data_IF_547464655359
#
_entry.id   IF_547464655359
#
_cell.length_a   1.000
_cell.length_b   1.000
_cell.length_c   1.000
_cell.angle_alpha   90.00
_cell.angle_beta   90.00
_cell.angle_gamma   90.00
#
_symmetry.space_group_name_H-M   'P 1'
#
loop_
_entity.id
_entity.type
_entity.pdbx_description
1 polymer ?
#
# COMPACT_ATOMS: atom_id res chain seq x y z
N UNK A 1 -21.50 3.02 -7.29
CA UNK A 1 -20.57 3.27 -7.87
C UNK A 1 -20.78 2.29 -8.96
N UNK A 2 -20.12 2.66 -10.11
CA UNK A 2 -20.24 1.62 -11.57
C UNK A 2 -18.99 1.32 -11.36
N UNK A 3 -18.77 0.22 -12.21
CA UNK A 3 -17.51 -1.11 -12.53
C UNK A 3 -16.79 -0.06 -12.74
N UNK A 4 -16.29 0.84 -13.89
CA UNK A 4 -15.93 2.20 -14.33
C UNK A 4 -15.13 3.43 -13.69
N UNK A 5 -16.60 3.42 -12.56
CA UNK A 5 -15.90 4.28 -11.29
C UNK A 5 -14.96 3.48 -10.89
N UNK A 6 -15.62 2.58 -10.42
CA UNK A 6 -14.31 1.63 -9.36
C UNK A 6 -13.09 1.59 -9.66
N UNK A 7 -13.05 1.28 -11.21
CA UNK A 7 -11.95 0.82 -11.83
C UNK A 7 -10.65 2.21 -11.29
N UNK A 8 -11.42 3.47 -11.81
CA UNK A 8 -11.00 4.75 -11.61
C UNK A 8 -10.39 4.74 -10.05
N UNK A 9 -11.24 4.42 -8.96
CA UNK A 9 -11.10 4.81 -7.78
C UNK A 9 -9.88 3.97 -6.93
N UNK A 10 -9.80 2.71 -7.54
CA UNK A 10 -9.41 1.57 -7.02
C UNK A 10 -7.87 2.31 -7.30
N UNK A 11 -7.42 1.97 -9.20
CA UNK A 11 -6.42 2.59 -9.70
C UNK A 11 -5.76 3.70 -9.35
N UNK A 12 -6.64 4.41 -9.13
CA UNK A 12 -5.86 6.46 -8.19
C UNK A 12 -5.35 5.69 -6.97
N UNK A 13 -6.35 5.28 -6.20
CA UNK A 13 -5.89 4.98 -5.41
C UNK A 13 -4.49 4.08 -4.99
N UNK A 14 -4.43 3.21 -5.73
CA UNK A 14 -3.62 2.30 -6.00
C UNK A 14 -2.00 2.54 -6.15
N UNK A 15 -2.28 3.89 -7.03
CA UNK A 15 -0.96 4.31 -7.72
C UNK A 15 -0.54 5.48 -6.74
N UNK A 16 -1.67 6.38 -5.72
CA UNK A 16 -1.03 7.35 -5.06
C UNK A 16 0.00 6.18 -3.49
N UNK A 17 -0.67 5.32 -3.09
CA UNK A 17 0.53 3.98 -2.36
C UNK A 17 1.63 3.65 -3.00
N UNK A 18 1.25 2.95 -4.45
CA UNK A 18 2.39 2.53 -4.69
C UNK A 18 3.52 3.09 -4.94
N UNK A 19 3.67 4.19 -5.54
CA UNK A 19 4.83 5.03 -5.79
C UNK A 19 5.67 5.31 -4.43
N UNK A 20 5.38 5.65 -3.66
CA UNK A 20 5.69 6.20 -2.37
C UNK A 20 6.46 4.96 -1.72
N UNK A 21 5.87 3.34 -1.87
CA UNK A 21 6.06 2.19 -1.36
C UNK A 21 7.37 2.13 -2.19
N UNK A 22 7.44 2.24 -3.37
CA UNK A 22 8.48 1.39 -4.42
C UNK A 22 9.77 2.31 -3.83
N UNK A 23 9.85 3.74 -3.20
CA UNK A 23 10.85 4.61 -3.09
C UNK A 23 11.42 3.96 -1.73
N UNK A 24 9.95 3.75 -0.95
CA UNK A 24 10.76 3.46 0.73
C UNK A 24 11.00 1.87 0.32
N UNK A 25 10.59 0.42 -0.42
CA UNK A 25 11.37 -0.38 -0.69
C UNK A 25 12.89 0.01 -1.32
N UNK A 26 12.66 0.44 -2.12
CA UNK A 26 14.33 0.56 -2.60
C UNK A 26 15.27 1.22 -1.89
N UNK A 27 15.15 2.26 -1.17
CA UNK A 27 15.77 2.27 0.50
C UNK A 27 16.41 1.60 1.44
N UNK A 28 14.96 0.65 1.61
CA UNK A 28 15.15 -0.51 2.23
C UNK A 28 15.86 -1.47 2.38
N UNK A 29 15.55 -1.95 1.12
CA UNK A 29 16.68 -2.75 0.69
C UNK A 29 18.02 -2.21 -0.10
N UNK A 30 18.47 -1.22 0.30
CA UNK A 30 19.64 -0.86 -0.33
C UNK A 30 21.14 -1.16 0.90
N UNK A 31 21.94 -2.10 -0.12
CA UNK A 31 22.88 -2.71 0.68
C UNK A 31 23.65 -1.48 2.04
N UNK A 32 23.58 -0.43 1.88
CA UNK A 32 24.42 0.61 2.82
C UNK A 32 23.40 1.72 3.38
N UNK A 33 22.00 1.02 4.13
CA UNK A 33 21.00 1.94 4.37
C UNK A 33 21.27 2.91 5.43
N UNK A 34 20.85 4.05 4.67
CA UNK A 34 20.89 5.86 5.56
C UNK A 34 18.88 5.89 6.34
N UNK A 35 19.45 5.90 7.37
CA UNK A 35 18.34 5.67 8.59
C UNK A 35 17.58 7.13 7.96
N UNK A 36 18.15 8.34 8.47
CA UNK A 36 17.54 9.19 7.44
C UNK A 36 16.37 9.11 6.30
N UNK A 37 16.97 8.57 5.27
CA UNK A 37 16.73 8.75 4.01
C UNK A 37 15.16 7.49 4.31
N UNK A 38 15.22 6.41 5.29
CA UNK A 38 14.54 5.10 5.66
C UNK A 38 13.04 6.00 6.44
N UNK A 39 13.66 6.55 7.47
CA UNK A 39 12.25 7.20 8.50
C UNK A 39 11.76 8.33 7.27
N UNK A 40 12.57 9.20 6.23
CA UNK A 40 11.83 9.64 5.37
C UNK A 40 10.59 9.32 4.82
N UNK A 41 11.49 8.57 4.02
CA UNK A 41 10.14 7.45 2.73
C UNK A 41 9.36 6.59 3.75
N UNK A 42 10.00 6.06 4.81
CA UNK A 42 8.91 4.99 5.71
C UNK A 42 7.30 6.42 6.10
N UNK A 43 7.83 7.21 6.88
CA UNK A 43 7.35 9.01 6.80
C UNK A 43 6.19 8.89 5.27
N UNK A 44 6.67 9.01 4.89
CA UNK A 44 5.44 9.20 3.15
C UNK A 44 4.89 8.26 2.86
N UNK A 45 5.44 6.89 2.68
CA UNK A 45 4.59 6.01 2.67
C UNK A 45 3.35 5.75 3.57
N UNK A 46 3.40 5.48 4.89
CA UNK A 46 2.79 5.73 6.03
C UNK A 46 1.34 6.60 5.39
N UNK A 47 1.40 7.81 5.70
CA UNK A 47 0.71 8.67 4.86
C UNK A 47 0.04 8.15 3.61
N UNK A 48 0.51 7.92 2.47
CA UNK A 48 0.12 7.29 1.66
C UNK A 48 -0.95 6.29 1.71
N UNK A 49 -0.05 5.24 2.52
CA UNK A 49 -1.31 3.76 2.38
C UNK A 49 -2.57 4.13 3.56
N UNK A 50 -2.00 5.44 4.48
CA UNK A 50 -3.11 4.95 5.73
C UNK A 50 -4.22 6.15 4.82
N UNK A 51 -4.15 6.75 3.93
CA UNK A 51 -4.93 8.00 2.58
C UNK A 51 -6.37 6.52 1.79
N UNK A 52 -5.40 6.04 1.59
CA UNK A 52 -5.50 4.95 0.76
C UNK A 52 -6.24 3.56 0.99
N UNK A 53 -6.24 3.51 2.33
CA UNK A 53 -6.87 2.53 3.38
C UNK A 53 -8.55 3.22 3.93
N UNK A 54 -7.97 4.53 3.85
CA UNK A 54 -9.17 5.67 4.46
C UNK A 54 -10.33 5.63 3.00
N UNK A 55 -10.03 5.56 1.87
CA UNK A 55 -10.49 5.93 0.73
C UNK A 55 -10.76 4.24 0.10
N UNK A 56 -10.18 3.41 0.40
CA UNK A 56 -10.84 2.01 0.51
C UNK A 56 -12.43 1.65 1.46
N UNK A 57 -11.98 2.09 2.43
CA UNK A 57 -13.26 2.07 3.66
C UNK A 57 -14.48 2.62 3.58
N UNK A 58 -14.16 4.15 2.94
CA UNK A 58 -14.92 4.92 2.48
C UNK A 58 -15.69 4.45 1.24
N UNK A 59 -15.01 3.87 0.38
CA UNK A 59 -15.76 3.21 -0.83
C UNK A 59 -17.03 2.93 -0.80
N UNK A 60 -17.97 2.96 -2.02
CA UNK A 60 -18.90 2.01 -2.44
C UNK A 60 -19.14 1.27 -3.45
N UNK A 61 -18.19 -0.27 -2.91
CA UNK A 61 -17.42 -0.63 -4.02
C UNK A 61 -18.64 -1.28 -4.69
N UNK A 62 -18.91 -2.55 -5.67
CA UNK A 62 -19.48 -2.90 -6.42
C UNK A 62 -19.58 -4.16 -5.75
N UNK A 63 -20.40 -5.61 -5.31
CA UNK A 63 -20.64 -6.62 -4.62
C UNK A 63 -19.29 -7.46 -5.55
N UNK A 64 -18.95 -7.86 -6.19
CA UNK A 64 -17.74 -8.29 -7.03
C UNK A 64 -16.05 -8.21 -6.50
N UNK A 65 -15.68 -7.03 -5.84
CA UNK A 65 -14.58 -6.62 -5.28
C UNK A 65 -14.82 -6.38 -4.14
N UNK A 66 -15.73 -6.08 -3.55
CA UNK A 66 -15.98 -5.90 -1.74
C UNK A 66 -15.39 -6.04 -1.05
N UNK A 67 -15.34 -7.43 -1.19
CA UNK A 67 -14.38 -8.38 -0.16
C UNK A 67 -13.11 -8.54 -0.23
N UNK A 68 -12.71 -8.46 -1.64
CA UNK A 68 -11.15 -8.08 -1.56
C UNK A 68 -10.54 -6.83 -1.46
N UNK A 69 -11.97 -5.53 -1.69
CA UNK A 69 -10.84 -4.57 -1.07
C UNK A 69 -10.52 -4.07 0.29
N UNK A 70 -11.92 -5.07 1.05
CA UNK A 70 -11.79 -5.02 2.83
C UNK A 70 -9.68 -5.77 2.77
N UNK A 71 -9.64 -7.01 2.12
CA UNK A 71 -7.99 -7.29 2.76
C UNK A 71 -7.15 -6.43 2.31
N UNK A 72 -7.40 -5.36 0.96
CA UNK A 72 -6.05 -4.11 0.54
C UNK A 72 -6.66 -3.67 1.79
N UNK A 73 -7.58 -2.90 2.05
CA UNK A 73 -7.87 -2.00 2.78
C UNK A 73 -6.88 -2.37 4.20
N UNK A 74 -7.21 -3.18 4.83
CA UNK A 74 -6.67 -4.08 6.44
C UNK A 74 -5.03 -4.17 6.23
N UNK A 75 -4.83 -4.81 4.89
CA UNK A 75 -3.76 -4.68 5.35
C UNK A 75 -2.49 -3.38 4.53
N UNK A 76 -3.35 -2.16 4.23
CA UNK A 76 -2.91 -0.74 4.37
C UNK A 76 -2.63 -0.27 5.25
N UNK A 77 -3.96 -0.65 6.36
CA UNK A 77 -3.59 -0.01 7.60
C UNK A 77 -2.33 -0.55 8.74
N UNK A 78 -2.61 -2.01 8.47
CA UNK A 78 -1.04 -2.62 9.18
C UNK A 78 -0.05 -2.42 8.53
N UNK A 79 0.26 -1.96 7.32
CA UNK A 79 1.08 -1.20 7.01
C UNK A 79 1.57 -0.12 7.12
N UNK A 80 0.81 1.09 7.47
CA UNK A 80 0.71 2.53 7.84
C UNK A 80 1.04 2.27 9.59
N UNK A 81 0.57 1.37 10.36
CA UNK A 81 1.56 1.11 11.65
C UNK A 81 2.97 0.57 11.66
N UNK A 82 3.06 0.26 10.74
CA UNK A 82 4.49 -0.78 10.76
C UNK A 82 5.34 0.36 10.55
N UNK A 83 5.12 0.71 9.29
CA UNK A 83 5.89 2.20 8.55
C UNK A 83 6.44 3.52 9.74
N UNK A 84 4.80 3.50 10.83
CA UNK A 84 4.84 4.46 11.59
C UNK A 84 6.43 4.41 12.89
N UNK A 85 6.14 2.83 13.05
CA UNK A 85 7.22 2.52 13.86
C UNK A 85 8.64 2.65 13.54
N UNK A 86 8.38 2.26 12.09
CA UNK A 86 10.18 2.76 11.11
C UNK A 86 10.27 3.99 11.16
N UNK A 87 9.50 5.11 11.40
CA UNK A 87 9.37 6.46 11.02
C UNK A 87 9.83 7.27 12.39
N UNK A 88 9.52 6.40 13.73
CA UNK A 88 10.04 6.71 14.94
C UNK A 88 11.02 6.15 15.47
N UNK A 89 12.22 5.66 15.07
CA UNK A 89 13.18 4.42 15.30
C UNK A 89 14.05 5.44 15.50
N UNK A 90 15.26 5.32 16.07
CA UNK A 90 15.97 6.30 16.57
C UNK A 90 17.56 5.50 16.12
N UNK A 91 17.50 4.35 15.74
CA UNK A 91 18.98 3.36 14.85
C UNK A 91 18.36 2.31 14.00
N UNK A 92 18.73 2.19 12.94
CA UNK A 92 18.51 1.92 12.01
C UNK A 92 18.05 -0.36 12.44
N UNK A 93 18.75 -0.62 14.18
CA UNK A 93 18.27 -1.74 14.56
C UNK A 93 16.96 -2.01 15.08
N UNK A 94 16.43 -0.88 15.50
CA UNK A 94 15.17 -0.52 15.92
C UNK A 94 14.06 -0.42 14.69
N UNK A 95 14.72 -0.01 13.69
CA UNK A 95 13.84 -0.10 12.18
C UNK A 95 13.32 -1.58 11.74
N UNK A 96 14.54 -2.13 11.50
CA UNK A 96 14.89 -3.58 11.04
C UNK A 96 13.72 -4.19 12.24
N UNK A 97 13.57 -4.22 13.50
CA UNK A 97 12.74 -5.13 14.30
C UNK A 97 11.43 -4.69 13.78
N UNK A 98 10.93 -4.16 13.29
CA UNK A 98 9.95 -4.09 12.88
C UNK A 98 9.27 -5.13 11.73
N UNK A 99 8.52 -5.41 12.22
CA UNK A 99 8.09 -7.01 11.03
C UNK A 99 7.08 -7.01 10.22
N UNK A 100 6.94 -6.83 8.68
CA UNK A 100 5.79 -6.86 7.92
C UNK A 100 5.05 -8.10 8.09
N UNK A 101 3.67 -7.82 8.33
CA UNK A 101 3.59 -9.16 7.88
C UNK A 101 3.27 -9.82 6.52
N UNK A 102 2.75 -11.27 6.63
CA UNK A 102 2.98 -12.04 5.30
C UNK A 102 1.68 -10.49 3.88
N UNK A 103 2.42 -10.81 3.11
CA UNK A 103 1.72 -9.37 2.05
C UNK A 103 0.98 -10.61 0.92
N UNK A 104 0.74 -12.35 0.98
CA UNK A 104 0.31 -12.40 -0.11
C UNK A 104 -1.48 -13.08 -0.44
N UNK A 105 -1.93 -12.51 1.12
CA UNK A 105 -3.57 -12.44 0.35
C UNK A 105 -3.65 -11.26 0.25
N UNK A 106 -3.37 -9.61 0.36
CA UNK A 106 -3.60 -8.37 -0.30
C UNK A 106 -3.12 -8.45 -1.13
N UNK A 107 -1.96 -9.25 -1.94
CA UNK A 107 -1.25 -9.15 -3.39
C UNK A 107 -2.71 -9.81 -3.58
N UNK A 108 -2.80 -11.03 -3.80
CA UNK A 108 -3.66 -11.58 -4.75
C UNK A 108 -5.58 -11.29 -4.30
N UNK A 109 -5.79 -10.63 -3.39
CA UNK A 109 -6.74 -9.58 -3.41
C UNK A 109 -6.55 -8.26 -4.61
N UNK A 110 -5.40 -7.64 -4.29
CA UNK A 110 -5.06 -6.52 -5.28
C UNK A 110 -5.39 -7.43 -7.01
N UNK A 111 -4.60 -8.26 -7.36
CA UNK A 111 -5.07 -9.06 -8.65
C UNK A 111 -6.05 -9.55 -9.00
N UNK A 112 -6.99 -10.02 -8.18
CA UNK A 112 -8.30 -9.98 -8.35
C UNK A 112 -9.48 -9.18 -8.82
N UNK A 113 -8.91 -8.12 -8.36
CA UNK A 113 -9.62 -6.65 -8.15
C UNK A 113 -9.45 -6.23 -9.65
N UNK A 114 -8.03 -6.32 -10.02
CA UNK A 114 -7.66 -5.73 -11.38
C UNK A 114 -8.32 -6.08 -12.23
N UNK A 115 -8.19 -7.51 -12.41
CA UNK A 115 -9.03 -8.77 -13.31
C UNK A 115 -10.47 -8.16 -13.33
N UNK A 116 -11.08 -8.39 -12.12
CA UNK A 116 -12.75 -8.02 -12.25
C UNK A 116 -13.19 -6.79 -12.70
N UNK A 117 -12.36 -5.90 -12.25
CA UNK A 117 -12.06 -4.05 -12.96
C UNK A 117 -11.65 -3.73 -14.36
N UNK A 118 -10.94 -5.10 -14.67
CA UNK A 118 -10.63 -5.00 -16.03
C UNK A 118 -9.58 -3.64 -15.98
N UNK A 119 -8.72 -3.63 -15.18
CA UNK A 119 -7.28 -2.73 -15.25
C UNK A 119 -6.55 -3.61 -15.62
N UNK A 120 -5.18 -3.77 -15.48
CA UNK A 120 -4.22 -4.02 -16.14
C UNK A 120 -3.23 -5.13 -14.71
N UNK A 121 -2.83 -6.10 -14.84
CA UNK A 121 -2.27 -6.59 -13.93
C UNK A 121 -0.92 -6.21 -13.16
N UNK A 122 -0.01 -5.41 -14.11
CA UNK A 122 1.18 -4.77 -13.19
C UNK A 122 0.13 -3.91 -13.09
N UNK A 123 1.02 -3.40 -11.50
CA UNK A 123 0.42 -2.27 -10.47
C UNK A 123 1.11 -1.24 -10.64
N UNK A 124 1.75 -0.80 -11.17
CA UNK A 124 2.12 0.55 -11.74
C UNK A 124 1.96 0.85 -13.22
N UNK A 125 1.30 -0.47 -14.26
CA UNK A 125 0.87 0.78 -15.71
C UNK A 125 -0.57 1.27 -15.34
N UNK A 126 -0.32 2.33 -15.84
CA UNK A 126 -1.60 3.57 -15.45
C UNK A 126 -1.45 4.58 -14.41
N UNK A 127 -0.07 4.47 -13.43
CA UNK A 127 0.52 5.11 -12.62
C UNK A 127 1.69 5.59 -14.15
#
# INVERSE_FOLDING_TARGET
MTDKEAAALYLSSACAANVPSKVFNDAWANPNPDLATIKQTAATTRDAVAATAKTLDEGRWPAAVKDDIAIVRDSDFAQASILGGIASSSTLEQAFQNQFPATDPASAASQRIRSRLGLPADPYQGC
#
